data_IF_812122159998
#
_entry.id   IF_812122159998
#
_cell.length_a   1.000
_cell.length_b   1.000
_cell.length_c   1.000
_cell.angle_alpha   90.00
_cell.angle_beta   90.00
_cell.angle_gamma   90.00
#
_symmetry.space_group_name_H-M   'P 1'
#
loop_
_entity.id
_entity.type
_entity.pdbx_description
1 polymer ?
#
# COMPACT_ATOMS: atom_id res chain seq x y z
N UNK A 1 3.93 -17.10 20.50
CA UNK A 1 3.26 -17.67 19.16
C UNK A 1 3.15 -15.97 18.29
N UNK A 2 3.21 -16.28 17.01
CA UNK A 2 3.08 -15.20 15.98
C UNK A 2 1.44 -14.66 15.82
N UNK A 3 0.77 -14.06 16.58
CA UNK A 3 -0.64 -13.76 16.24
C UNK A 3 -0.84 -12.49 16.10
N UNK A 4 -2.17 -11.81 15.50
CA UNK A 4 -2.24 -10.36 14.86
C UNK A 4 -2.77 -9.66 16.67
N UNK A 5 -2.21 -8.39 16.77
CA UNK A 5 -2.52 -7.80 17.65
C UNK A 5 -3.87 -6.89 17.91
N UNK A 6 -4.88 -8.01 17.65
CA UNK A 6 -6.48 -7.47 17.70
C UNK A 6 -6.76 -7.92 19.20
N UNK A 7 -7.15 -6.82 20.18
CA UNK A 7 -7.49 -6.80 21.60
C UNK A 7 -8.69 -7.82 21.86
N UNK A 8 -9.57 -7.34 20.83
CA UNK A 8 -10.85 -8.34 20.94
C UNK A 8 -11.34 -9.33 20.62
N UNK A 9 -10.65 -10.49 20.14
CA UNK A 9 -10.21 -12.06 19.04
C UNK A 9 -9.89 -13.22 20.54
N UNK A 10 -10.08 -14.17 20.21
CA UNK A 10 -9.89 -15.19 21.22
C UNK A 10 -8.30 -15.72 20.36
N UNK A 11 -6.82 -15.83 21.24
CA UNK A 11 -5.91 -15.88 20.48
C UNK A 11 -5.79 -17.23 19.44
N UNK A 12 -6.97 -18.44 19.56
CA UNK A 12 -6.54 -19.27 18.35
C UNK A 12 -6.90 -18.60 17.25
N UNK A 13 -8.30 -17.80 17.22
CA UNK A 13 -8.73 -16.96 16.01
C UNK A 13 -7.47 -15.77 15.24
N UNK A 14 -7.10 -15.51 16.25
CA UNK A 14 -5.64 -14.76 15.66
C UNK A 14 -4.66 -15.21 15.03
N UNK A 15 -4.26 -16.65 15.58
CA UNK A 15 -3.07 -17.16 15.25
C UNK A 15 -4.02 -17.84 13.46
N UNK A 16 -5.04 -18.28 13.78
CA UNK A 16 -5.10 -18.86 11.90
C UNK A 16 -5.30 -17.76 11.23
N UNK A 17 -6.08 -16.69 11.28
CA UNK A 17 -5.66 -15.93 10.66
C UNK A 17 -4.76 -14.70 9.94
N UNK A 18 -3.63 -14.67 10.78
CA UNK A 18 -2.51 -14.29 10.98
C UNK A 18 -2.26 -15.26 9.73
N UNK A 19 -1.98 -16.76 10.11
CA UNK A 19 -1.76 -17.83 8.97
C UNK A 19 -2.06 -17.74 7.43
N UNK A 20 -3.31 -17.41 7.52
CA UNK A 20 -4.08 -17.33 6.82
C UNK A 20 -3.45 -16.53 5.56
N UNK A 21 -3.32 -14.98 6.20
CA UNK A 21 -2.56 -13.57 5.96
C UNK A 21 -1.00 -13.90 5.17
N UNK A 22 -0.47 -14.27 5.94
CA UNK A 22 1.18 -14.69 5.72
C UNK A 22 1.67 -16.20 4.46
N UNK A 23 0.68 -16.52 4.63
CA UNK A 23 1.50 -18.05 4.29
C UNK A 23 0.75 -18.65 2.94
N UNK A 24 1.87 -18.60 2.34
CA UNK A 24 1.28 -18.89 1.00
C UNK A 24 0.52 -19.61 0.13
N UNK A 25 1.23 -21.23 0.51
CA UNK A 25 0.43 -22.55 0.32
C UNK A 25 -0.78 -23.06 1.76
N UNK A 26 -1.61 -22.18 1.82
CA UNK A 26 -2.70 -22.49 2.75
C UNK A 26 -3.85 -23.69 2.27
N UNK A 27 -4.36 -24.88 2.59
CA UNK A 27 -4.89 -25.59 2.03
C UNK A 27 -6.53 -25.54 2.07
N UNK A 28 -7.23 -25.48 1.10
CA UNK A 28 -8.34 -25.35 0.50
C UNK A 28 -9.24 -25.72 1.75
N UNK A 29 -9.42 -26.74 1.85
CA UNK A 29 -10.09 -26.56 3.75
C UNK A 29 -9.94 -25.78 4.81
N UNK A 30 -9.09 -25.24 4.74
CA UNK A 30 -8.20 -24.33 5.98
C UNK A 30 -8.52 -23.31 5.35
N UNK A 31 -8.74 -22.39 3.68
CA UNK A 31 -9.44 -21.46 3.48
C UNK A 31 -11.01 -21.43 3.63
N UNK A 32 -11.62 -22.30 3.28
CA UNK A 32 -13.06 -22.49 3.14
C UNK A 32 -13.12 -22.60 4.89
N UNK A 33 -12.72 -22.90 5.84
CA UNK A 33 -12.92 -22.88 7.47
C UNK A 33 -12.87 -21.05 7.54
N UNK A 34 -11.70 -20.53 7.00
CA UNK A 34 -11.70 -19.13 7.57
C UNK A 34 -12.29 -17.99 7.04
N UNK A 35 -13.10 -18.56 5.54
CA UNK A 35 -13.86 -17.82 4.80
C UNK A 35 -15.59 -17.95 5.56
N UNK A 36 -15.41 -19.14 5.86
CA UNK A 36 -17.41 -19.57 6.55
C UNK A 36 -17.29 -18.64 7.51
N UNK A 37 -18.65 -17.96 6.75
CA UNK A 37 -19.61 -17.39 7.57
C UNK A 37 -19.84 -17.47 9.41
N UNK A 38 -19.09 -16.78 9.94
CA UNK A 38 -19.48 -16.97 12.14
C UNK A 38 -18.46 -18.05 12.70
N UNK A 39 -17.07 -18.62 11.68
CA UNK A 39 -16.21 -19.15 12.50
C UNK A 39 -15.02 -17.92 12.98
N UNK A 40 -15.12 -16.91 12.49
CA UNK A 40 -13.87 -15.88 12.58
C UNK A 40 -14.40 -14.25 12.85
N UNK A 41 -14.75 -13.89 13.93
CA UNK A 41 -15.38 -12.29 14.33
C UNK A 41 -14.79 -11.68 13.08
N UNK A 42 -13.14 -11.58 12.68
CA UNK A 42 -12.73 -10.99 11.96
C UNK A 42 -12.66 -11.13 10.58
N UNK A 43 -14.06 -12.26 10.24
CA UNK A 43 -14.59 -12.65 9.15
C UNK A 43 -15.61 -11.75 8.89
N UNK A 44 -15.53 -11.16 8.45
CA UNK A 44 -17.18 -10.32 8.14
C UNK A 44 -17.39 -9.30 7.42
N UNK A 45 -18.65 -8.49 6.75
CA UNK A 45 -19.05 -7.79 5.35
C UNK A 45 -17.89 -6.78 5.77
N UNK A 46 -17.62 -5.98 6.41
CA UNK A 46 -16.79 -4.94 6.48
C UNK A 46 -15.13 -5.51 6.53
N UNK A 47 -14.54 -6.01 6.83
CA UNK A 47 -13.21 -6.82 6.93
C UNK A 47 -12.75 -7.88 5.86
N UNK A 48 -13.97 -8.20 5.98
CA UNK A 48 -13.30 -9.48 4.78
C UNK A 48 -12.46 -9.31 3.34
N UNK A 49 -12.70 -7.93 2.84
CA UNK A 49 -11.97 -7.19 1.62
C UNK A 49 -11.22 -6.96 2.04
N UNK A 50 -10.71 -6.52 3.05
CA UNK A 50 -9.25 -6.39 3.75
C UNK A 50 -8.00 -7.00 4.05
N UNK A 51 -9.11 -8.27 4.31
CA UNK A 51 -8.23 -9.77 4.70
C UNK A 51 -7.88 -10.13 3.82
N UNK A 52 -8.81 -10.32 2.93
CA UNK A 52 -8.42 -10.81 1.16
C UNK A 52 -7.28 -10.03 0.31
N UNK A 53 -7.51 -8.74 0.60
CA UNK A 53 -6.16 -7.58 0.13
C UNK A 53 -4.97 -7.57 0.82
N UNK A 54 -5.06 -8.29 1.75
CA UNK A 54 -3.68 -8.19 2.90
C UNK A 54 -3.15 -9.93 2.75
N UNK A 55 -3.96 -10.69 2.35
CA UNK A 55 -3.46 -12.26 1.59
C UNK A 55 -3.37 -11.88 0.79
N UNK A 56 -3.75 -11.49 -0.46
CA UNK A 56 -3.07 -11.03 -2.05
C UNK A 56 -1.42 -10.41 -2.09
N UNK A 57 -1.80 -9.32 -0.89
CA UNK A 57 -0.08 -8.37 -1.38
C UNK A 57 0.94 -9.06 -0.34
N UNK A 58 0.73 -9.77 0.41
CA UNK A 58 1.46 -10.58 1.62
C UNK A 58 1.74 -11.85 1.02
N UNK A 59 0.65 -13.02 1.34
CA UNK A 59 1.29 -14.30 0.71
C UNK A 59 1.33 -14.66 -0.38
N UNK A 60 0.87 -14.03 -1.59
CA UNK A 60 1.13 -13.87 -2.45
C UNK A 60 2.05 -13.45 -3.27
N UNK A 61 3.18 -12.80 -2.63
CA UNK A 61 4.68 -11.91 -2.62
C UNK A 61 4.50 -10.55 -3.46
N UNK A 62 3.23 -10.09 -3.49
CA UNK A 62 3.55 -9.00 -4.28
C UNK A 62 3.86 -8.15 -3.54
N UNK A 63 3.65 -7.84 -2.55
CA UNK A 63 4.57 -7.09 -1.62
C UNK A 63 6.32 -6.83 -1.48
N UNK A 64 6.52 -8.21 -1.38
CA UNK A 64 8.56 -9.20 -1.55
C UNK A 64 8.74 -8.21 -3.24
N UNK A 65 7.57 -8.72 -4.34
CA UNK A 65 8.33 -8.24 -5.80
C UNK A 65 8.40 -6.96 -5.63
N UNK A 66 7.76 -6.23 -4.83
CA UNK A 66 7.31 -4.19 -5.20
C UNK A 66 8.60 -3.84 -5.10
N UNK A 67 8.85 -4.30 -3.46
CA UNK A 67 9.98 -4.08 -2.62
C UNK A 67 11.20 -4.44 -2.86
N UNK A 68 11.74 -5.73 -3.10
CA UNK A 68 12.72 -6.37 -4.03
C UNK A 68 13.56 -6.68 -4.99
N UNK A 69 12.28 -5.83 -5.83
CA UNK A 69 12.85 -6.35 -7.53
C UNK A 69 12.67 -4.75 -8.08
N UNK A 70 11.53 -4.22 -7.56
CA UNK A 70 11.21 -2.75 -8.32
C UNK A 70 12.06 -1.70 -7.62
N UNK A 71 12.99 -1.26 -8.46
CA UNK A 71 14.01 0.10 -8.27
C UNK A 71 13.09 0.89 -8.61
N UNK A 72 12.95 2.14 -8.09
CA UNK A 72 11.75 3.61 -8.10
C UNK A 72 13.33 4.29 -9.01
N UNK A 73 13.03 5.00 -9.76
CA UNK A 73 13.45 5.79 -10.96
C UNK A 73 14.39 4.64 -11.76
N UNK A 74 14.39 3.38 -11.74
CA UNK A 74 15.01 3.01 -12.78
C UNK A 74 14.24 1.46 -13.63
N UNK A 75 13.23 1.09 -12.94
CA UNK A 75 12.25 0.05 -12.90
C UNK A 75 10.87 0.64 -13.32
N UNK A 76 10.52 1.61 -12.19
CA UNK A 76 8.85 2.18 -12.02
C UNK A 76 9.22 4.03 -11.96
N UNK A 77 8.48 4.67 -12.01
CA UNK A 77 8.38 6.21 -11.66
C UNK A 77 6.74 6.56 -12.00
N UNK A 78 6.72 8.10 -11.57
CA UNK A 78 5.56 9.09 -12.25
C UNK A 78 6.24 9.59 -13.62
N UNK A 79 4.71 9.86 -14.55
CA UNK A 79 5.53 10.09 -16.09
C UNK A 79 4.50 11.56 -16.17
N UNK A 80 4.74 13.02 -15.31
CA UNK A 80 4.14 14.22 -15.49
C UNK A 80 3.77 14.74 -17.16
N UNK A 81 4.76 14.19 -18.10
CA UNK A 81 4.88 14.65 -19.45
C UNK A 81 3.58 13.79 -20.28
N UNK A 82 2.90 13.00 -19.54
CA UNK A 82 1.95 12.20 -20.01
C UNK A 82 1.00 12.93 -20.74
N UNK A 83 0.57 12.80 -21.76
CA UNK A 83 -0.63 13.23 -22.71
C UNK A 83 -1.81 13.27 -22.11
N UNK A 84 -2.17 12.51 -21.22
CA UNK A 84 -3.32 11.73 -20.17
C UNK A 84 -2.54 12.15 -18.69
N UNK A 85 -2.20 12.76 -17.93
CA UNK A 85 -1.96 12.62 -16.39
C UNK A 85 -3.00 11.60 -15.50
N UNK A 86 -2.54 10.52 -15.63
CA UNK A 86 -3.02 9.94 -14.73
C UNK A 86 -2.34 9.56 -13.24
N UNK A 87 -1.54 10.32 -13.15
CA UNK A 87 -0.66 10.12 -11.55
C UNK A 87 -0.28 9.20 -10.91
N UNK A 88 -0.05 7.51 -12.11
CA UNK A 88 -0.13 6.55 -11.87
C UNK A 88 1.24 6.15 -12.29
N UNK A 89 2.06 5.48 -11.18
CA UNK A 89 3.27 4.82 -11.45
C UNK A 89 3.38 3.66 -12.86
N UNK A 90 4.32 4.49 -13.78
CA UNK A 90 4.26 3.58 -14.85
C UNK A 90 5.75 2.93 -15.06
N UNK A 91 5.82 2.36 -16.13
CA UNK A 91 7.12 0.94 -16.08
C UNK A 91 8.32 2.45 -16.44
N UNK A 92 9.91 2.02 -16.42
CA UNK A 92 11.02 2.84 -16.81
C UNK A 92 11.62 1.82 -17.72
N UNK A 93 12.07 2.56 -19.13
CA UNK A 93 12.70 1.33 -19.85
C UNK A 93 14.39 2.03 -19.06
N UNK A 94 14.54 3.17 -18.89
CA UNK A 94 15.79 3.19 -18.17
C UNK A 94 15.86 4.31 -17.10
N UNK A 95 17.17 4.65 -16.26
CA UNK A 95 17.07 5.78 -15.43
C UNK A 95 15.90 6.60 -15.93
N UNK A 96 15.00 7.05 -15.27
CA UNK A 96 14.24 8.74 -15.27
C UNK A 96 13.65 8.50 -16.74
N UNK A 97 13.63 7.93 -17.37
CA UNK A 97 13.12 7.61 -18.63
C UNK A 97 11.96 6.46 -18.53
N UNK A 98 10.36 7.35 -18.72
CA UNK A 98 9.24 6.44 -18.80
C UNK A 98 8.77 5.54 -19.70
N UNK A 99 8.10 4.49 -19.67
CA UNK A 99 7.78 3.83 -21.21
C UNK A 99 6.58 4.78 -21.50
N UNK A 100 6.23 5.36 -22.78
CA UNK A 100 5.48 6.18 -22.78
C UNK A 100 3.95 5.58 -23.21
N UNK A 101 3.93 4.09 -23.23
CA UNK A 101 2.32 3.43 -23.43
C UNK A 101 2.32 2.32 -22.79
N UNK A 102 3.73 1.91 -21.77
CA UNK A 102 3.77 0.93 -20.75
C UNK A 102 2.96 0.83 -19.31
N UNK A 103 2.34 0.04 -19.09
CA UNK A 103 1.81 -0.21 -18.42
C UNK A 103 1.70 -1.77 -17.34
N UNK A 104 1.80 -1.46 -15.82
CA UNK A 104 1.57 -2.67 -14.76
C UNK A 104 0.43 -3.31 -15.52
N UNK A 105 0.33 -5.02 -15.55
CA UNK A 105 -0.55 -5.83 -15.37
C UNK A 105 -1.76 -5.70 -14.57
N UNK A 106 -1.07 -5.75 -12.99
CA UNK A 106 -1.43 -6.57 -11.81
C UNK A 106 -1.91 -5.19 -11.51
N UNK A 107 -3.21 -4.27 -10.59
CA UNK A 107 -3.70 -3.36 -10.20
C UNK A 107 -3.26 -3.31 -8.67
N UNK A 108 -2.79 -4.14 -8.00
CA UNK A 108 -1.95 -4.31 -6.76
C UNK A 108 -1.12 -3.29 -6.77
N UNK A 109 -0.17 -3.88 -7.91
CA UNK A 109 1.53 -3.65 -8.25
C UNK A 109 1.36 -2.13 -8.70
N UNK A 110 0.13 -1.71 -9.47
CA UNK A 110 0.31 -0.29 -9.51
C UNK A 110 0.05 0.60 -8.28
N UNK A 111 -0.92 0.12 -7.68
CA UNK A 111 -1.17 0.81 -6.78
C UNK A 111 -0.24 1.00 -5.60
N UNK A 112 0.83 -0.33 -5.71
CA UNK A 112 1.94 -0.14 -4.44
C UNK A 112 2.99 0.38 -4.77
N UNK A 113 3.49 0.39 -6.58
CA UNK A 113 4.23 1.48 -7.10
C UNK A 113 3.83 3.20 -7.43
N UNK A 114 2.73 3.29 -7.11
CA UNK A 114 1.99 4.82 -7.05
C UNK A 114 2.80 5.27 -5.81
N UNK A 115 2.32 4.30 -4.77
CA UNK A 115 1.93 4.44 -3.68
C UNK A 115 3.65 5.30 -3.32
N UNK A 116 4.30 4.55 -3.48
CA UNK A 116 5.87 4.45 -3.05
C UNK A 116 6.39 5.60 -4.09
N UNK A 117 6.31 5.68 -4.94
CA UNK A 117 6.86 6.95 -5.94
C UNK A 117 6.10 8.08 -5.63
N UNK A 118 4.67 8.85 -4.86
CA UNK A 118 4.45 9.58 -4.26
C UNK A 118 5.56 9.19 -2.86
N UNK A 119 5.37 8.40 -1.95
CA UNK A 119 6.75 8.46 -0.79
C UNK A 119 8.00 8.68 -0.54
N UNK A 120 8.53 8.68 -2.38
CA UNK A 120 10.04 8.71 -2.64
C UNK A 120 10.16 10.07 -2.95
N UNK A 121 9.02 10.77 -4.45
CA UNK A 121 8.84 11.68 -4.79
C UNK A 121 8.89 13.07 -4.09
N UNK A 122 7.88 12.52 -3.11
CA UNK A 122 6.78 13.40 -2.73
C UNK A 122 5.74 13.42 -3.81
N UNK A 123 4.84 14.86 -3.47
CA UNK A 123 3.76 15.05 -4.42
C UNK A 123 4.17 16.54 -4.41
N UNK A 124 3.71 17.12 -6.30
CA UNK A 124 3.71 18.57 -6.28
C UNK A 124 2.77 19.35 -5.81
N UNK A 125 2.64 20.56 -5.82
CA UNK A 125 1.77 21.89 -4.97
C UNK A 125 0.33 21.52 -5.96
N UNK A 126 0.25 21.39 -7.58
CA UNK A 126 -0.76 20.77 -7.93
C UNK A 126 -1.73 19.27 -7.75
N UNK A 127 -0.77 18.63 -7.43
CA UNK A 127 -1.36 17.23 -6.65
C UNK A 127 -1.86 17.89 -5.68
N UNK A 128 -1.34 18.39 -4.71
CA UNK A 128 -1.29 18.63 -3.36
C UNK A 128 -3.06 19.63 -3.32
N UNK A 129 -2.82 20.31 -4.38
CA UNK A 129 -4.18 21.08 -4.55
C UNK A 129 -5.81 19.89 -5.10
N UNK A 130 -5.04 19.60 -5.78
CA UNK A 130 -6.13 17.94 -6.53
C UNK A 130 -6.60 17.54 -5.02
N UNK A 131 -5.76 16.91 -4.17
CA UNK A 131 -5.91 16.38 -3.21
C UNK A 131 -6.80 17.16 -2.03
N UNK A 132 -6.45 17.94 -1.88
CA UNK A 132 -7.52 18.68 -0.51
C UNK A 132 -8.28 19.46 -1.88
N UNK A 133 -8.52 19.54 -2.77
CA UNK A 133 -9.54 20.15 -3.23
C UNK A 133 -10.80 18.59 -3.41
N UNK A 134 -10.17 17.16 -3.43
CA UNK A 134 -11.27 16.34 -3.72
C UNK A 134 -11.60 16.27 -1.83
N UNK A 135 -10.82 16.51 -1.15
CA UNK A 135 -10.51 15.94 0.73
C UNK A 135 -12.38 17.04 0.92
N UNK A 136 -12.11 18.54 0.34
CA UNK A 136 -13.06 19.14 0.72
C UNK A 136 -14.51 18.79 0.02
N UNK A 137 -14.68 18.10 -0.84
CA UNK A 137 -15.54 17.63 -1.54
C UNK A 137 -15.99 16.30 -1.24
N UNK A 138 -15.33 16.00 -0.03
CA UNK A 138 -15.98 14.35 0.64
C UNK A 138 -17.05 14.80 1.59
N UNK A 139 -17.60 13.51 1.72
CA UNK A 139 -18.77 13.62 2.82
C UNK A 139 -18.42 14.05 4.17
N UNK A 140 -17.48 13.91 4.73
CA UNK A 140 -16.84 14.27 5.60
C UNK A 140 -15.01 14.71 5.97
N UNK A 141 -14.90 16.09 5.26
CA UNK A 141 -13.95 16.60 5.15
C UNK A 141 -12.88 16.56 6.46
N UNK A 142 -13.52 16.99 7.73
CA UNK A 142 -12.61 17.24 8.87
C UNK A 142 -12.37 15.66 9.09
N UNK A 143 -13.52 14.94 9.34
CA UNK A 143 -12.71 13.41 9.97
C UNK A 143 -11.81 13.23 9.30
N UNK A 144 -12.09 13.12 7.69
CA UNK A 144 -10.75 12.94 6.98
C UNK A 144 -9.78 13.57 7.37
N UNK A 145 -9.60 14.72 6.79
CA UNK A 145 -8.51 15.53 7.49
C UNK A 145 -7.62 15.40 8.75
N UNK A 146 -8.44 14.90 9.69
CA UNK A 146 -7.70 14.58 10.85
C UNK A 146 -7.47 13.14 10.75
N UNK A 147 -7.95 12.49 10.03
CA UNK A 147 -7.86 10.58 10.26
C UNK A 147 -6.08 11.44 9.67
N UNK A 148 -5.84 11.81 8.07
CA UNK A 148 -4.99 12.27 7.44
C UNK A 148 -3.85 12.57 8.13
N UNK A 149 -4.08 13.56 8.86
CA UNK A 149 -2.74 14.24 9.92
C UNK A 149 -2.66 13.52 10.83
N UNK A 150 -2.94 12.47 11.06
CA UNK A 150 -2.42 11.21 12.56
C UNK A 150 -1.93 10.60 11.50
N UNK A 151 -2.15 9.74 10.66
CA UNK A 151 -1.35 9.39 9.77
C UNK A 151 0.05 9.77 9.13
N UNK A 152 0.48 11.05 8.74
CA UNK A 152 0.88 11.70 8.98
C UNK A 152 2.15 11.94 9.91
N UNK A 153 1.90 12.26 11.06
CA UNK A 153 2.07 12.16 12.26
C UNK A 153 2.50 10.99 12.84
N UNK A 154 2.22 9.54 12.24
CA UNK A 154 3.11 8.76 12.88
C UNK A 154 4.02 8.80 11.84
N UNK A 155 3.66 8.74 10.58
CA UNK A 155 4.84 8.42 9.99
C UNK A 155 5.78 9.45 9.81
N UNK A 156 6.16 10.58 10.34
CA UNK A 156 6.85 12.06 10.35
C UNK A 156 8.21 11.47 10.84
N UNK A 157 8.87 11.07 11.48
CA UNK A 157 9.63 10.30 12.22
C UNK A 157 10.63 9.45 11.41
N UNK A 158 9.78 8.52 10.66
CA UNK A 158 10.77 7.74 9.41
C UNK A 158 10.60 8.66 8.60
N UNK A 159 9.84 9.39 8.02
CA UNK A 159 10.40 10.67 6.53
C UNK A 159 11.59 11.49 7.05
N UNK A 160 11.24 12.32 8.48
CA UNK A 160 12.50 12.91 8.96
C UNK A 160 13.84 11.98 8.98
N UNK A 161 13.64 11.29 9.67
CA UNK A 161 15.06 10.37 9.48
C UNK A 161 15.49 9.82 7.90
N UNK A 162 14.77 9.83 6.95
CA UNK A 162 15.23 9.76 5.57
C UNK A 162 16.09 10.87 4.98
N UNK A 163 15.41 12.19 5.49
CA UNK A 163 15.93 13.45 4.89
C UNK A 163 17.29 13.62 5.57
N UNK A 164 18.00 13.23 6.80
CA UNK A 164 19.15 13.22 7.62
C UNK A 164 20.39 12.55 6.74
N UNK A 165 19.64 11.12 6.42
CA UNK A 165 20.32 9.95 5.78
C UNK A 165 21.13 10.24 4.36
N UNK A 166 20.36 11.16 3.90
CA UNK A 166 20.69 11.89 2.43
C UNK A 166 21.86 12.90 2.42
N UNK A 167 21.82 13.85 3.89
CA UNK A 167 22.64 14.30 3.87
C UNK A 167 24.36 14.15 4.06
N UNK A 168 24.02 12.80 4.96
CA UNK A 168 25.54 12.37 5.48
C UNK A 168 26.53 11.66 4.24
N UNK A 169 25.63 11.36 3.03
CA UNK A 169 26.44 10.49 1.42
C UNK A 169 27.34 11.69 0.62
N UNK A 170 26.93 13.05 1.23
CA UNK A 170 27.47 14.22 0.17
C UNK A 170 28.88 15.21 0.64
N UNK A 171 29.34 14.19 1.41
CA UNK A 171 30.62 15.05 2.00
C UNK A 171 31.84 13.29 1.90
#
# INVERSE_FOLDING_TARGET
>A
MKSLPVARQHEASRGTVYAYITEQDFSTEQIAQVEAAGCYALWNDTSKNTLLLLRGIIARGILGFVLGQKRWRVNYGLDPDRRAPTGLAVPYRAKDSPSPRSEFSHPEVILLLTSLSYYYGGMSDDNLFIAFEHLLQSDQPDDEYDELIKIWNFLLPFVILKVSTSKTEGR
#
